data_IF_463832190964
#
_entry.id   IF_463832190964
#
_cell.length_a   1.000
_cell.length_b   1.000
_cell.length_c   1.000
_cell.angle_alpha   90.00
_cell.angle_beta   90.00
_cell.angle_gamma   90.00
#
_symmetry.space_group_name_H-M   'P 1'
#
loop_
_entity.id
_entity.type
_entity.pdbx_description
1 polymer ?
#
# COMPACT_ATOMS: atom_id res chain seq x y z
N UNK A 1 -13.94 39.96 -4.33
CA UNK A 1 -14.81 39.66 -5.58
C UNK A 1 -15.28 38.18 -5.45
N UNK A 2 -16.10 38.28 -6.09
CA UNK A 2 -16.52 37.06 -5.61
C UNK A 2 -16.46 35.66 -5.65
N UNK A 3 -16.82 34.33 -4.75
CA UNK A 3 -16.99 33.59 -4.96
C UNK A 3 -17.16 32.62 -5.57
N UNK A 4 -16.04 31.41 -6.62
CA UNK A 4 -16.52 30.27 -6.85
C UNK A 4 -16.19 28.87 -6.34
N UNK A 5 -17.20 28.60 -5.63
CA UNK A 5 -17.13 26.74 -5.29
C UNK A 5 -17.68 26.24 -6.42
N UNK A 6 -16.97 25.03 -6.91
CA UNK A 6 -17.65 24.35 -8.15
C UNK A 6 -18.26 23.04 -7.49
N UNK A 7 -19.02 22.81 -7.11
CA UNK A 7 -19.75 21.32 -6.82
C UNK A 7 -19.88 20.41 -7.79
N UNK A 8 -19.38 20.00 -8.29
CA UNK A 8 -20.01 19.15 -9.96
C UNK A 8 -20.07 17.26 -9.60
N UNK A 9 -21.43 17.60 -9.60
CA UNK A 9 -22.22 16.14 -9.48
C UNK A 9 -21.75 15.10 -10.38
N UNK A 10 -22.28 13.94 -10.07
CA UNK A 10 -21.98 12.45 -10.39
C UNK A 10 -22.03 12.52 -11.77
N UNK A 11 -21.69 11.76 -12.61
CA UNK A 11 -21.28 10.81 -13.82
C UNK A 11 -20.70 9.77 -13.77
N UNK A 12 -21.47 8.49 -14.14
CA UNK A 12 -20.75 7.11 -13.59
C UNK A 12 -19.87 6.54 -15.00
N UNK A 13 -18.91 7.01 -14.58
CA UNK A 13 -17.49 6.45 -14.69
C UNK A 13 -16.52 5.75 -13.64
N UNK A 14 -16.23 4.73 -13.63
CA UNK A 14 -15.95 3.40 -12.80
C UNK A 14 -15.32 4.11 -11.54
N UNK A 15 -15.28 3.68 -10.51
CA UNK A 15 -14.80 4.11 -9.39
C UNK A 15 -13.67 4.37 -9.49
N UNK A 16 -13.29 5.46 -9.80
CA UNK A 16 -11.87 6.54 -9.96
C UNK A 16 -10.92 6.14 -8.50
N UNK A 17 -10.85 4.90 -8.39
CA UNK A 17 -9.57 4.82 -6.76
C UNK A 17 -8.24 5.84 -7.28
N UNK A 18 -8.23 6.77 -6.47
CA UNK A 18 -7.28 7.66 -6.64
C UNK A 18 -5.67 6.96 -6.43
N UNK A 19 -4.71 6.97 -7.35
CA UNK A 19 -3.71 5.72 -7.25
C UNK A 19 -2.99 7.05 -6.77
N UNK A 20 -2.37 6.51 -4.91
CA UNK A 20 -1.76 7.63 -4.43
C UNK A 20 -0.53 7.24 -4.65
N UNK A 21 -0.36 8.58 -5.56
CA UNK A 21 1.67 8.32 -6.37
C UNK A 21 2.44 9.09 -5.76
N UNK A 22 3.95 8.69 -6.01
CA UNK A 22 4.84 9.81 -5.40
C UNK A 22 4.88 11.08 -6.39
N UNK A 23 5.25 12.23 -6.04
CA UNK A 23 5.15 13.76 -7.14
C UNK A 23 5.99 13.00 -8.06
N UNK A 24 6.68 12.35 -8.49
CA UNK A 24 7.65 11.73 -9.77
C UNK A 24 6.92 10.73 -10.80
N UNK A 25 5.70 10.57 -10.06
CA UNK A 25 5.14 9.46 -10.53
C UNK A 25 5.41 8.01 -10.62
N UNK A 26 6.08 7.61 -9.64
CA UNK A 26 6.63 6.62 -9.73
C UNK A 26 5.44 5.43 -8.66
N UNK A 27 5.18 4.41 -8.92
CA UNK A 27 4.33 3.50 -8.33
C UNK A 27 4.45 2.88 -7.09
N UNK A 28 3.46 3.06 -6.49
CA UNK A 28 3.23 2.57 -4.97
C UNK A 28 2.79 0.94 -5.37
N UNK A 29 3.64 0.60 -5.62
CA UNK A 29 3.52 -1.22 -6.37
C UNK A 29 3.88 -1.98 -5.18
N UNK A 30 5.20 -1.71 -4.41
CA UNK A 30 5.97 -2.58 -4.00
C UNK A 30 4.59 -2.79 -2.70
N UNK A 31 4.35 -1.70 -1.90
CA UNK A 31 3.71 -0.98 -0.80
C UNK A 31 2.73 -2.13 -1.14
N UNK A 32 1.75 -2.03 -2.07
CA UNK A 32 0.21 -2.49 -2.24
C UNK A 32 0.61 -4.00 -2.33
N UNK A 33 1.43 -4.31 -2.94
CA UNK A 33 1.84 -5.92 -2.80
C UNK A 33 2.14 -6.68 -1.87
N UNK A 34 3.13 -6.09 -0.70
CA UNK A 34 3.38 -6.28 0.79
C UNK A 34 1.49 -6.10 1.35
N UNK A 35 1.26 -5.39 1.50
CA UNK A 35 -0.13 -5.16 1.88
C UNK A 35 -1.21 -6.09 2.03
N UNK A 36 -1.39 -6.56 0.35
CA UNK A 36 -2.21 -7.46 0.01
C UNK A 36 -1.76 -9.06 0.10
N UNK A 37 -0.80 -9.24 0.07
CA UNK A 37 0.12 -10.36 0.22
C UNK A 37 -0.29 -10.70 1.71
N UNK A 38 0.20 -9.84 3.06
CA UNK A 38 -0.07 -9.57 4.11
C UNK A 38 -1.49 -10.33 4.35
N UNK A 39 -2.53 -9.15 3.72
CA UNK A 39 -3.58 -9.48 3.99
C UNK A 39 -4.06 -10.79 3.60
N UNK A 40 -4.13 -11.13 2.18
CA UNK A 40 -4.23 -12.66 2.46
C UNK A 40 -4.01 -13.91 3.41
N UNK A 41 -2.99 -13.15 3.98
CA UNK A 41 -2.76 -14.47 5.18
C UNK A 41 -3.33 -14.50 6.23
N UNK A 42 -4.11 -13.10 6.42
CA UNK A 42 -5.60 -13.00 7.45
C UNK A 42 -5.90 -14.49 7.66
N UNK A 43 -6.49 -15.11 8.81
CA UNK A 43 -7.17 -15.76 9.03
C UNK A 43 -8.13 -15.16 10.49
N UNK A 44 -9.19 -14.51 9.82
CA UNK A 44 -10.35 -14.01 11.09
C UNK A 44 -8.83 -12.50 11.59
N UNK A 45 -9.30 -11.75 12.58
CA UNK A 45 -8.73 -10.67 12.94
C UNK A 45 -7.14 -10.94 13.77
N UNK A 46 -6.39 -12.24 13.22
CA UNK A 46 -5.25 -12.79 13.88
C UNK A 46 -3.74 -12.40 13.04
N UNK A 47 -3.17 -11.77 13.58
CA UNK A 47 -2.21 -11.23 12.76
C UNK A 47 -1.14 -12.70 12.69
N UNK A 48 -0.86 -12.99 11.29
CA UNK A 48 0.16 -13.46 10.78
C UNK A 48 1.46 -14.28 11.70
N UNK A 49 1.38 -15.20 11.87
CA UNK A 49 2.75 -15.48 12.07
C UNK A 49 3.98 -15.56 11.21
N UNK A 50 5.45 -15.36 11.27
CA UNK A 50 6.61 -15.38 10.52
C UNK A 50 6.54 -16.52 9.58
N UNK A 51 6.18 -17.72 10.51
CA UNK A 51 6.35 -18.65 9.84
C UNK A 51 5.84 -18.90 8.19
N UNK A 52 4.52 -18.37 8.00
CA UNK A 52 3.56 -18.15 6.87
C UNK A 52 4.25 -17.21 5.75
N UNK A 53 4.93 -16.45 6.10
CA UNK A 53 5.54 -15.52 5.09
C UNK A 53 6.38 -16.69 4.21
N UNK A 54 6.11 -16.97 3.08
CA UNK A 54 6.95 -17.51 2.03
C UNK A 54 7.91 -16.25 1.26
N UNK A 55 9.26 -16.13 1.42
CA UNK A 55 9.73 -15.18 0.49
C UNK A 55 9.81 -15.15 -0.73
N UNK A 56 9.23 -16.19 -1.63
CA UNK A 56 8.67 -16.60 -2.89
C UNK A 56 7.59 -15.83 -3.69
N UNK A 57 6.38 -15.47 -2.31
CA UNK A 57 5.58 -15.09 -2.53
C UNK A 57 5.69 -13.37 -3.04
N UNK A 58 6.74 -12.48 -2.09
CA UNK A 58 7.50 -11.62 -2.62
C UNK A 58 8.80 -11.04 -3.29
N UNK A 59 9.28 -12.06 -4.03
CA UNK A 59 10.07 -12.37 -4.94
C UNK A 59 10.43 -10.62 -5.47
N UNK A 60 9.68 -10.24 -6.20
CA UNK A 60 9.67 -8.89 -7.11
C UNK A 60 10.02 -7.78 -6.14
N UNK A 61 9.77 -7.97 -5.14
CA UNK A 61 9.63 -6.87 -3.62
C UNK A 61 10.67 -6.55 -3.00
N UNK A 62 11.44 -8.03 -2.55
CA UNK A 62 12.81 -8.52 -1.62
C UNK A 62 13.30 -6.95 -1.68
N UNK A 63 14.07 -6.00 -2.59
CA UNK A 63 15.03 -5.55 -2.82
C UNK A 63 14.35 -3.91 -1.41
N UNK A 64 12.95 -3.82 -1.37
CA UNK A 64 12.21 -2.73 -0.78
C UNK A 64 12.01 -3.30 0.88
N UNK A 65 12.04 -5.14 0.76
CA UNK A 65 11.46 -5.30 1.58
C UNK A 65 12.48 -5.39 2.70
N UNK A 66 12.31 -5.63 4.27
CA UNK A 66 13.24 -5.52 5.19
C UNK A 66 12.16 -6.63 6.76
N UNK A 67 12.83 -6.85 7.34
CA UNK A 67 11.98 -7.74 8.67
C UNK A 67 12.55 -6.93 10.26
N UNK A 68 11.60 -6.32 10.68
CA UNK A 68 11.87 -6.03 12.54
C UNK A 68 11.16 -7.09 13.34
N UNK A 69 12.04 -7.32 14.47
CA UNK A 69 12.36 -8.01 15.32
C UNK A 69 12.42 -6.74 16.95
N UNK A 70 11.02 -6.65 17.36
CA UNK A 70 10.90 -6.17 18.84
C UNK A 70 11.90 -6.46 19.99
N UNK A 71 12.74 -5.26 20.47
CA UNK A 71 13.35 -5.28 21.59
C UNK A 71 13.46 -4.83 22.78
N UNK A 72 12.38 -4.18 22.78
CA UNK A 72 11.75 -3.54 23.91
C UNK A 72 10.52 -2.24 23.29
N UNK A 73 9.88 -1.64 24.78
CA UNK A 73 8.39 -1.34 24.24
C UNK A 73 9.32 0.05 22.66
N UNK A 74 8.11 -0.29 21.87
CA UNK A 74 8.89 0.35 20.76
C UNK A 74 10.11 1.26 20.56
N UNK A 75 10.73 -0.37 20.55
CA UNK A 75 12.37 -0.31 19.69
C UNK A 75 12.36 -1.54 19.07
N UNK A 76 12.22 -1.78 17.94
CA UNK A 76 12.84 -2.67 16.98
C UNK A 76 13.87 -2.23 16.22
N UNK A 77 14.67 -3.79 15.82
CA UNK A 77 16.13 -3.69 14.85
C UNK A 77 15.54 -4.54 13.57
N UNK A 78 16.65 -4.36 12.74
CA UNK A 78 16.62 -5.04 11.78
C UNK A 78 16.89 -6.30 11.71
N UNK A 79 16.45 -7.62 11.01
CA UNK A 79 16.80 -9.07 11.06
C UNK A 79 17.17 -8.64 9.84
N UNK A 80 16.22 -8.92 8.74
CA UNK A 80 16.96 -9.03 7.16
C UNK A 80 16.51 -7.55 6.62
N UNK A 81 17.33 -6.93 5.76
CA UNK A 81 16.47 -5.75 5.29
C UNK A 81 17.18 -5.81 3.04
N UNK A 82 16.51 -5.50 2.56
CA UNK A 82 16.66 -5.41 1.24
C UNK A 82 17.98 -4.71 1.02
N UNK A 83 18.45 -4.36 -0.41
CA UNK A 83 19.53 -4.05 -0.81
C UNK A 83 19.27 -2.32 -0.70
N UNK A 84 18.29 -2.43 -1.50
CA UNK A 84 17.56 -0.57 -1.30
C UNK A 84 17.66 0.31 0.53
N UNK A 85 17.28 -0.97 1.39
CA UNK A 85 18.00 -0.09 2.75
C UNK A 85 19.29 -0.19 2.89
N UNK A 86 19.87 -0.79 2.48
CA UNK A 86 21.58 -0.95 2.47
C UNK A 86 22.18 0.06 1.75
N UNK A 87 21.53 0.72 0.45
CA UNK A 87 21.84 1.91 -0.80
C UNK A 87 21.61 3.00 0.10
N UNK A 88 20.26 3.23 0.91
CA UNK A 88 19.67 4.56 2.05
C UNK A 88 20.71 4.53 3.06
N UNK A 89 21.35 3.69 3.78
CA UNK A 89 21.93 3.66 5.08
C UNK A 89 23.44 4.08 4.66
N UNK A 90 23.99 3.47 3.12
CA UNK A 90 25.08 3.31 3.11
C UNK A 90 26.05 2.50 3.80
N UNK A 91 25.61 1.47 4.61
CA UNK A 91 26.13 0.57 4.97
C UNK A 91 25.23 -0.90 5.39
N UNK A 92 25.79 -1.62 6.01
CA UNK A 92 24.47 -3.07 6.43
C UNK A 92 23.91 -2.66 7.46
N UNK A 93 22.69 -2.91 7.42
CA UNK A 93 21.71 -2.64 8.31
C UNK A 93 21.00 -3.69 9.55
N UNK A 94 21.50 -4.69 9.38
CA UNK A 94 20.94 -5.90 10.26
C UNK A 94 21.40 -5.53 11.65
N UNK A 95 20.75 -5.69 12.52
CA UNK A 95 21.14 -5.57 14.20
C UNK A 95 20.83 -3.31 14.66
N UNK A 96 20.77 -3.07 13.37
CA UNK A 96 20.68 -2.07 13.49
C UNK A 96 18.81 -1.54 14.17
N UNK A 97 18.96 -0.43 14.96
CA UNK A 97 17.16 0.01 15.22
C UNK A 97 16.86 1.03 14.12
N UNK A 98 15.28 0.58 13.99
CA UNK A 98 14.38 1.17 12.89
C UNK A 98 15.02 3.06 12.84
N UNK A 99 14.39 3.44 14.11
CA UNK A 99 15.08 5.03 14.38
C UNK A 99 16.20 5.27 13.88
N UNK A 100 17.43 4.70 13.58
CA UNK A 100 18.25 5.27 12.80
C UNK A 100 18.00 5.91 11.47
N UNK A 101 17.13 5.29 10.76
CA UNK A 101 16.75 5.84 9.67
C UNK A 101 15.65 7.16 9.68
N UNK A 102 15.95 7.43 10.82
CA UNK A 102 14.89 8.82 11.32
C UNK A 102 15.47 9.75 12.02
N UNK A 103 15.15 11.22 11.47
CA UNK A 103 15.65 12.31 12.27
C UNK A 103 15.62 12.41 13.56
N UNK A 104 16.35 12.66 14.32
CA UNK A 104 16.29 12.98 15.67
C UNK A 104 14.75 13.42 16.21
N UNK A 105 14.44 14.32 15.69
CA UNK A 105 12.98 14.98 15.87
C UNK A 105 11.81 14.03 15.25
N UNK A 106 12.19 13.09 14.78
CA UNK A 106 10.58 12.00 14.31
C UNK A 106 11.11 10.44 15.02
N UNK A 107 12.28 10.29 15.81
CA UNK A 107 12.11 9.38 16.77
C UNK A 107 11.23 9.18 17.59
N UNK A 108 10.74 9.70 18.23
CA UNK A 108 9.55 9.84 19.20
C UNK A 108 8.45 9.44 18.48
N UNK A 109 7.82 9.73 17.72
CA UNK A 109 6.46 9.43 16.72
C UNK A 109 6.99 8.26 16.00
N UNK A 110 8.12 7.69 15.36
CA UNK A 110 8.30 5.77 15.20
C UNK A 110 8.75 5.26 16.50
N UNK A 111 8.58 5.60 17.89
CA UNK A 111 8.28 4.62 18.80
C UNK A 111 6.88 4.54 18.98
N UNK A 112 6.32 5.41 18.97
CA UNK A 112 4.70 5.68 18.96
C UNK A 112 3.80 4.81 17.44
N UNK A 113 4.56 4.78 16.44
CA UNK A 113 4.19 3.95 15.59
C UNK A 113 4.51 2.36 15.70
N UNK A 114 5.51 2.02 16.37
CA UNK A 114 5.74 0.71 17.07
C UNK A 114 5.29 0.33 17.68
N UNK A 115 4.95 0.94 19.12
CA UNK A 115 3.95 0.45 20.07
C UNK A 115 2.62 0.28 19.71
N UNK A 116 1.60 1.19 18.87
CA UNK A 116 0.62 0.87 17.77
C UNK A 116 0.88 -0.65 17.15
N UNK A 117 1.70 -0.78 16.18
CA UNK A 117 2.15 -2.80 15.63
C UNK A 117 2.17 -3.08 16.20
N UNK A 118 3.20 -3.66 17.66
CA UNK A 118 3.00 -4.30 18.33
C UNK A 118 2.12 -4.14 19.85
N UNK A 119 1.49 -3.68 19.84
CA UNK A 119 0.43 -3.75 21.11
C UNK A 119 -0.63 -3.27 21.06
N UNK A 120 -1.22 -2.38 19.81
CA UNK A 120 -2.37 -2.82 19.29
C UNK A 120 -2.78 -2.82 17.56
N UNK A 121 -2.47 -4.44 17.74
CA UNK A 121 -1.63 -4.68 16.34
C UNK A 121 -2.51 -3.65 15.09
N UNK A 122 -1.77 -2.94 14.18
CA UNK A 122 -2.19 -2.16 13.18
C UNK A 122 -1.13 -1.66 12.01
N UNK A 123 -1.49 -1.87 10.99
CA UNK A 123 -1.11 -1.30 9.65
C UNK A 123 -0.62 -0.36 9.72
N UNK A 124 0.59 -0.04 9.95
CA UNK A 124 1.46 1.62 9.45
C UNK A 124 2.19 1.62 8.55
N UNK A 125 1.58 3.10 7.76
CA UNK A 125 1.86 3.44 6.18
C UNK A 125 2.30 4.61 6.47
N UNK A 126 3.52 5.05 6.51
CA UNK A 126 4.42 6.56 6.70
C UNK A 126 4.89 7.12 5.62
N UNK A 127 3.98 8.51 5.61
CA UNK A 127 5.09 9.52 4.05
C UNK A 127 5.95 9.83 5.30
N UNK A 128 7.28 9.82 4.30
CA UNK A 128 8.74 10.25 4.84
C UNK A 128 9.42 11.43 3.80
N UNK A 129 9.93 12.05 4.12
CA UNK A 129 10.74 12.75 3.61
C UNK A 129 12.57 13.47 4.48
N UNK A 130 13.62 13.23 3.51
CA UNK A 130 14.49 13.40 3.75
C UNK A 130 14.87 14.69 2.89
N UNK A 131 14.92 16.03 3.83
CA UNK A 131 15.79 17.53 3.57
C UNK A 131 16.96 17.41 2.96
N UNK A 132 17.16 17.16 1.64
CA UNK A 132 18.54 17.31 1.42
C UNK A 132 19.60 18.46 2.17
N UNK A 133 20.54 18.40 3.01
CA UNK A 133 21.21 19.63 3.40
C UNK A 133 21.84 19.79 1.98
N UNK A 134 22.51 21.13 2.14
CA UNK A 134 23.12 21.94 1.06
C UNK A 134 23.66 21.28 0.07
N UNK A 135 23.92 21.32 -1.21
CA UNK A 135 24.01 20.03 -1.97
C UNK A 135 23.53 18.70 -2.38
N UNK A 136 22.67 18.35 -1.72
CA UNK A 136 21.83 17.18 -1.80
C UNK A 136 20.21 17.60 -1.95
N UNK A 137 19.61 16.39 -3.04
CA UNK A 137 18.42 16.32 -3.50
C UNK A 137 17.59 16.18 -2.21
N UNK A 138 16.00 16.41 -2.65
CA UNK A 138 15.11 16.19 -1.84
C UNK A 138 15.08 14.59 -2.24
N UNK A 139 14.67 13.87 -0.79
CA UNK A 139 14.43 12.68 -1.35
C UNK A 139 12.87 11.91 -0.54
N UNK A 140 11.75 11.46 -1.29
CA UNK A 140 10.80 11.26 -1.00
C UNK A 140 11.15 9.87 -0.58
N UNK A 141 10.30 9.09 0.35
CA UNK A 141 10.03 7.88 0.84
C UNK A 141 8.86 7.34 1.42
N UNK A 142 8.52 6.24 1.10
CA UNK A 142 7.04 5.70 2.08
C UNK A 142 7.38 4.26 2.57
N UNK A 143 6.92 4.20 3.83
CA UNK A 143 7.21 3.08 4.51
C UNK A 143 5.72 1.92 5.16
N UNK A 144 5.74 1.08 4.74
CA UNK A 144 4.59 -0.08 5.43
C UNK A 144 5.52 -0.61 6.65
N UNK A 145 4.33 -0.87 7.80
CA UNK A 145 4.90 -1.85 8.48
C UNK A 145 3.48 -2.27 8.78
N UNK A 146 3.88 -4.16 8.69
CA UNK A 146 3.03 -5.09 9.26
C UNK A 146 3.14 -6.03 9.76
N UNK A 147 2.51 -6.02 11.35
CA UNK A 147 2.81 -7.02 12.39
C UNK A 147 2.65 -8.26 11.61
N UNK A 148 3.30 -9.10 12.73
CA UNK A 148 4.02 -10.81 12.76
C UNK A 148 3.53 -10.85 13.86
N UNK A 149 3.21 -12.17 14.27
CA UNK A 149 3.42 -12.99 15.41
C UNK A 149 5.21 -13.80 15.25
N UNK A 150 5.72 -13.91 16.51
CA UNK A 150 7.06 -14.66 15.95
C UNK A 150 6.18 -16.33 16.38
N UNK A 151 7.59 -16.75 16.61
CA UNK A 151 7.14 -18.88 16.53
C UNK A 151 6.78 -19.14 17.98
N UNK A 152 6.66 -18.38 19.12
CA UNK A 152 6.54 -18.29 19.94
C UNK A 152 4.79 -17.62 20.17
N UNK A 153 4.13 -17.08 19.10
CA UNK A 153 2.82 -16.28 19.02
C UNK A 153 2.70 -15.35 19.61
N UNK A 154 3.52 -14.55 19.95
CA UNK A 154 3.61 -13.00 20.50
C UNK A 154 3.99 -12.04 19.59
N UNK A 155 3.35 -11.00 19.50
CA UNK A 155 3.22 -9.72 18.12
C UNK A 155 4.76 -8.98 18.33
N UNK A 156 6.00 -9.55 18.11
CA UNK A 156 7.19 -9.17 18.12
C UNK A 156 7.97 -9.30 16.93
N UNK A 157 7.57 -9.19 15.85
CA UNK A 157 7.41 -9.12 14.35
C UNK A 157 7.35 -8.47 13.59
N UNK A 158 8.19 -7.68 12.57
CA UNK A 158 7.39 -6.79 11.19
C UNK A 158 7.49 -7.07 9.90
N UNK A 159 7.25 -7.49 9.12
CA UNK A 159 7.30 -7.00 7.44
C UNK A 159 6.99 -5.86 7.49
N UNK A 160 8.26 -5.28 7.01
CA UNK A 160 8.22 -3.78 6.29
C UNK A 160 8.52 -3.71 4.53
N UNK A 161 8.28 -2.39 4.24
CA UNK A 161 8.72 -2.36 2.82
C UNK A 161 8.86 -0.69 3.06
N UNK A 162 10.29 -0.45 2.21
CA UNK A 162 10.30 0.79 2.33
C UNK A 162 10.65 1.17 0.91
N UNK A 163 10.22 2.04 0.61
CA UNK A 163 10.44 2.74 -1.06
C UNK A 163 11.10 4.33 -1.15
N UNK A 164 11.56 4.98 -2.11
CA UNK A 164 12.06 5.58 -2.40
C UNK A 164 12.01 6.18 -3.66
N UNK A 165 11.95 7.84 -3.96
CA UNK A 165 11.62 8.13 -4.93
C UNK A 165 12.69 9.40 -5.19
N UNK A 166 13.40 9.48 -6.13
CA UNK A 166 14.45 10.83 -6.14
C UNK A 166 15.82 9.94 -6.03
N UNK A 167 16.99 10.77 -6.28
CA UNK A 167 18.08 9.87 -6.19
C UNK A 167 18.90 10.30 -4.98
N UNK A 168 19.33 9.34 -4.38
CA UNK A 168 19.91 8.68 -2.95
C UNK A 168 21.13 9.78 -2.49
N UNK A 169 21.73 10.40 -3.07
CA UNK A 169 22.73 10.77 -3.13
C UNK A 169 23.73 10.37 -2.13
N UNK A 170 24.08 11.35 -1.78
CA UNK A 170 25.30 10.98 0.08
C UNK A 170 24.33 10.42 0.95
N UNK A 171 24.81 8.89 1.43
CA UNK A 171 24.30 8.65 2.63
C UNK A 171 25.19 8.83 3.76
N UNK A 172 24.35 8.50 5.52
CA UNK A 172 22.97 7.93 5.22
C UNK A 172 22.04 8.78 4.90
N UNK A 173 21.02 8.55 4.48
CA UNK A 173 19.69 9.28 4.45
C UNK A 173 18.86 9.13 5.67
N UNK A 174 18.57 10.12 6.15
CA UNK A 174 17.37 10.61 7.52
C UNK A 174 16.27 11.18 7.47
N UNK A 175 14.86 10.67 7.65
CA UNK A 175 13.96 11.15 7.07
C UNK A 175 13.10 12.10 8.64
N UNK A 176 12.19 12.59 8.32
CA UNK A 176 11.17 13.15 9.17
C UNK A 176 10.32 12.59 8.33
N UNK A 177 9.15 12.46 9.31
CA UNK A 177 7.38 12.14 8.95
C UNK A 177 6.74 12.70 8.60
N UNK A 178 6.25 12.87 7.04
CA UNK A 178 5.25 14.15 6.42
C UNK A 178 3.69 13.81 6.70
N UNK A 179 3.65 12.28 7.14
CA UNK A 179 1.91 11.54 7.06
C UNK A 179 2.18 10.61 8.03
N UNK A 180 1.01 9.88 8.05
CA UNK A 180 0.98 8.46 8.65
C UNK A 180 -0.15 7.93 8.66
N UNK A 181 -0.44 6.90 8.03
CA UNK A 181 -2.11 6.32 7.98
C UNK A 181 -2.16 4.84 8.90
N UNK A 182 -2.75 4.64 9.57
CA UNK A 182 -2.78 3.80 10.91
C UNK A 182 -4.26 2.85 10.53
N UNK A 183 -3.78 1.91 10.08
CA UNK A 183 -5.69 1.00 10.25
C UNK A 183 -4.99 -0.66 11.48
N UNK A 184 -6.34 -0.16 12.29
CA UNK A 184 -6.14 -1.69 13.22
C UNK A 184 -6.16 -2.75 12.22
N UNK A 185 -5.72 -3.99 12.77
CA UNK A 185 -5.94 -4.85 12.09
C UNK A 185 -6.95 -5.78 12.24
N UNK A 186 -8.17 -5.63 13.51
CA UNK A 186 -9.57 -5.76 13.33
C UNK A 186 -10.59 -4.90 12.27
N UNK A 187 -10.13 -3.72 11.97
CA UNK A 187 -10.56 -3.12 10.75
C UNK A 187 -11.08 -3.68 9.57
N UNK A 188 -9.55 -4.15 9.42
CA UNK A 188 -9.14 -4.50 7.74
C UNK A 188 -9.72 -6.00 7.55
N UNK A 189 -10.68 -6.52 8.32
CA UNK A 189 -11.29 -7.54 8.56
C UNK A 189 -13.08 -7.32 8.14
N UNK A 190 -13.33 -6.15 8.97
CA UNK A 190 -14.19 -5.64 9.01
C UNK A 190 -15.44 -4.87 7.65
N UNK A 191 -14.24 -4.75 6.54
CA UNK A 191 -14.58 -4.69 5.42
C UNK A 191 -15.16 -5.70 4.97
N UNK A 192 -16.35 -5.85 4.91
CA UNK A 192 -16.63 -6.86 4.22
C UNK A 192 -16.36 -6.79 2.49
N UNK A 193 -15.82 -7.92 1.68
CA UNK A 193 -16.06 -8.13 0.14
C UNK A 193 -17.37 -6.86 -0.12
N UNK A 194 -17.12 -5.95 -0.55
CA UNK A 194 -18.15 -5.11 -1.39
C UNK A 194 -18.48 -5.72 -1.69
N UNK A 195 -20.20 -5.39 -1.36
CA UNK A 195 -21.58 -6.07 -1.99
C UNK A 195 -21.27 -6.13 -3.07
N UNK A 196 -21.01 -7.73 -3.84
CA UNK A 196 -21.29 -8.18 -5.07
C UNK A 196 -22.87 -7.61 -4.77
N UNK A 197 -23.51 -6.52 -5.30
CA UNK A 197 -24.59 -6.41 -6.16
C UNK A 197 -24.44 -7.29 -7.09
N UNK A 198 -25.16 -8.64 -6.81
CA UNK A 198 -25.90 -8.85 -7.95
C UNK A 198 -26.24 -8.11 -8.87
N UNK A 199 -25.19 -7.92 -9.95
CA UNK A 199 -25.55 -7.38 -11.32
C UNK A 199 -26.16 -7.73 -11.79
N UNK A 200 -27.74 -7.79 -11.88
CA UNK A 200 -28.73 -8.16 -12.45
C UNK A 200 -28.11 -7.90 -13.90
N UNK A 201 -28.05 -9.33 -14.60
CA UNK A 201 -27.37 -9.58 -15.89
C UNK A 201 -27.71 -8.36 -16.72
N UNK A 202 -27.46 -8.18 -18.10
CA UNK A 202 -27.91 -7.29 -18.79
C UNK A 202 -28.94 -7.83 -19.15
N UNK A 203 -29.52 -8.84 -19.21
CA UNK A 203 -31.25 -9.36 -19.70
C UNK A 203 -32.06 -8.23 -19.37
N UNK A 204 -31.53 -7.38 -20.49
CA UNK A 204 -33.11 -6.71 -20.94
C UNK A 204 -34.12 -7.40 -20.77
N UNK A 205 -35.53 -6.62 -20.58
CA UNK A 205 -36.72 -7.44 -20.31
C UNK A 205 -37.06 -7.77 -21.65
N UNK A 206 -36.96 -8.80 -22.28
CA UNK A 206 -37.84 -9.49 -23.69
C UNK A 206 -38.99 -8.24 -23.97
N UNK A 207 -38.61 -7.71 -25.01
CA UNK A 207 -40.01 -6.66 -25.48
C UNK A 207 -40.67 -7.84 -26.63
N UNK A 208 -41.53 -7.99 -26.26
CA UNK A 208 -42.46 -8.41 -27.42
C UNK A 208 -41.92 -7.86 -28.74
N UNK A 209 -41.47 -8.74 -29.79
CA UNK A 209 -41.54 -7.99 -31.51
C UNK A 209 -42.45 -7.66 -31.87
N UNK A 210 -42.70 -6.40 -32.13
CA UNK A 210 -43.86 -5.99 -32.61
C UNK A 210 -43.20 -5.75 -34.46
N UNK A 211 -44.27 -6.57 -35.13
CA UNK A 211 -43.52 -6.16 -37.02
C UNK A 211 -43.91 -4.76 -37.07
N UNK A 212 -43.29 -3.79 -37.42
CA UNK A 212 -43.56 -3.01 -38.28
C UNK A 212 -43.52 -3.31 -39.66
N UNK A 213 -44.61 -2.48 -39.81
CA UNK A 213 -45.40 -3.05 -41.41
C UNK A 213 -44.27 -3.06 -42.61
N UNK A 214 -44.96 -4.19 -43.10
CA UNK A 214 -43.53 -4.89 -44.32
C UNK A 214 -43.38 -3.77 -45.37
N UNK A 215 -42.30 -2.92 -45.85
CA UNK A 215 -42.18 -2.10 -46.76
C UNK A 215 -40.88 -2.74 -47.43
N UNK A 216 -41.40 -4.22 -48.31
CA UNK A 216 -40.18 -5.10 -49.33
C UNK A 216 -40.80 -4.70 -50.32
N UNK A 217 -40.34 -4.00 -51.64
CA UNK A 217 -40.77 -4.06 -52.55
C UNK A 217 -39.82 -5.72 -53.50
N UNK A 218 -40.65 -6.52 -53.93
CA UNK A 218 -40.50 -7.21 -55.13
C UNK A 218 -39.82 -6.74 -56.37
N UNK A 219 -38.70 -6.89 -56.48
CA UNK A 219 -38.27 -6.50 -58.00
C UNK A 219 -38.16 -7.89 -58.96
N UNK A 220 -39.02 -7.93 -59.77
CA UNK A 220 -38.56 -9.39 -60.42
C UNK A 220 -37.97 -8.80 -61.51
N UNK A 221 -36.82 -9.74 -62.17
CA UNK A 221 -36.09 -9.61 -63.25
C UNK A 221 -36.81 -10.40 -63.97
N UNK A 222 -37.33 -10.35 -65.25
CA UNK A 222 -37.49 -11.16 -66.36
C UNK A 222 -36.09 -11.02 -67.42
N UNK A 223 -35.93 -12.43 -66.99
CA UNK A 223 -34.68 -12.74 -68.30
C UNK A 223 -35.33 -13.29 -69.50
N UNK A 224 -35.19 -12.65 -70.90
CA UNK A 224 -35.15 -13.55 -71.99
C UNK A 224 -33.99 -13.25 -73.09
#
# INVERSE_FOLDING_TARGET
>A
MKSFFGTGSNSGFGKIVAMDRFDSGRSLSPIRQAEAYWTALLNGAEVPMRSQIDPRGLENILEYTFVLEKIAPGLARFRLAGSHLTKIAGMEVRGMPLTAFFEPSARNDVTAHLNRVFDEPAVTELGLVSNGKLGRSRLQARMLLLPLKSDLGDISRVLGVMISDGTIGATPRRFGITDARIKPVNDIQKQPQQQHHEQAGFAEEETEFKPSVSHLRLVSSRDN
#
